data_IF_559114254529
#
_entry.id   IF_559114254529
#
_cell.length_a   1.000
_cell.length_b   1.000
_cell.length_c   1.000
_cell.angle_alpha   90.00
_cell.angle_beta   90.00
_cell.angle_gamma   90.00
#
_symmetry.space_group_name_H-M   'P 1'
#
loop_
_entity.id
_entity.type
_entity.pdbx_description
1 polymer ?
#
# COMPACT_ATOMS: atom_id res chain seq x y z
N UNK A 1 5.62 -6.59 4.99
CA UNK A 1 4.98 -5.38 4.48
C UNK A 1 5.41 -4.54 4.80
N UNK A 2 4.87 -3.84 6.10
CA UNK A 2 5.29 -2.86 6.91
C UNK A 2 6.97 -2.07 6.67
N UNK A 3 7.64 -3.31 6.69
CA UNK A 3 9.48 -2.92 6.90
C UNK A 3 10.11 -2.60 5.26
N UNK A 4 8.83 -3.43 4.40
CA UNK A 4 9.31 -2.53 2.50
C UNK A 4 8.84 -1.32 2.87
N UNK A 5 7.79 -0.99 3.37
CA UNK A 5 7.27 0.32 3.37
C UNK A 5 8.24 1.85 3.77
N UNK A 6 8.38 1.29 5.22
CA UNK A 6 9.58 2.11 5.85
C UNK A 6 10.79 2.09 4.65
N UNK A 7 11.49 1.17 4.45
CA UNK A 7 12.48 2.00 3.29
C UNK A 7 11.85 2.27 2.21
N UNK A 8 10.75 2.39 1.45
CA UNK A 8 10.29 2.76 0.49
C UNK A 8 10.41 4.40 0.68
N UNK A 9 9.44 4.42 2.27
CA UNK A 9 8.98 5.98 2.51
C UNK A 9 10.48 6.59 2.99
N UNK A 10 11.16 6.28 3.26
CA UNK A 10 12.57 6.90 3.84
C UNK A 10 13.09 7.07 2.10
N UNK A 11 13.48 6.15 1.48
CA UNK A 11 13.77 7.14 -0.04
C UNK A 11 13.00 7.99 -0.92
N UNK A 12 11.59 7.94 -0.72
CA UNK A 12 10.88 8.76 -0.85
C UNK A 12 10.73 10.39 -0.32
N UNK A 13 11.07 10.26 1.30
CA UNK A 13 11.35 11.55 1.82
C UNK A 13 12.82 11.96 1.38
N UNK A 14 13.69 11.22 1.56
CA UNK A 14 15.25 11.60 0.80
C UNK A 14 15.39 12.20 -0.21
N UNK A 15 14.18 11.16 -1.66
CA UNK A 15 14.27 12.16 -2.59
C UNK A 15 13.50 13.32 -2.49
N UNK A 16 12.52 14.30 -1.84
CA UNK A 16 12.01 14.96 -1.30
C UNK A 16 12.83 15.98 -0.75
N UNK A 17 14.31 15.64 -0.56
CA UNK A 17 15.11 16.87 0.18
C UNK A 17 15.36 16.41 1.70
N UNK A 18 14.82 15.61 2.14
CA UNK A 18 14.99 15.26 3.91
C UNK A 18 16.15 14.61 3.71
N UNK A 19 17.28 14.84 4.07
CA UNK A 19 18.70 14.30 4.63
C UNK A 19 18.45 13.09 5.12
N UNK A 20 18.00 13.53 6.35
CA UNK A 20 17.77 12.03 7.81
C UNK A 20 16.71 12.37 8.42
N UNK A 21 15.32 11.67 6.99
CA UNK A 21 14.44 11.57 7.48
C UNK A 21 13.64 10.85 8.89
N UNK A 22 13.00 11.02 9.90
CA UNK A 22 12.42 10.57 10.91
C UNK A 22 11.20 9.46 10.54
N UNK A 23 11.66 8.44 10.30
CA UNK A 23 10.48 7.65 11.18
C UNK A 23 9.48 7.13 12.02
N UNK A 24 8.07 7.07 12.16
CA UNK A 24 7.14 6.52 13.11
C UNK A 24 6.56 5.40 12.55
N UNK A 25 6.26 4.57 13.74
CA UNK A 25 5.45 3.14 13.21
C UNK A 25 3.98 3.76 13.76
N UNK A 26 2.74 3.69 13.15
CA UNK A 26 1.86 4.02 13.61
C UNK A 26 0.84 2.59 14.37
N UNK A 27 0.47 2.76 15.22
CA UNK A 27 0.02 1.57 16.48
C UNK A 27 -0.93 0.94 15.35
N UNK A 28 -1.29 -0.13 15.01
CA UNK A 28 -1.68 -1.08 14.10
C UNK A 28 -1.18 -2.32 14.65
N UNK A 29 -1.70 -3.28 13.76
CA UNK A 29 -1.26 -4.59 13.81
C UNK A 29 0.05 -5.01 13.49
N UNK A 30 1.15 -5.53 13.80
CA UNK A 30 2.34 -5.84 13.28
C UNK A 30 3.24 -4.67 13.61
N UNK A 31 2.81 -3.46 14.11
CA UNK A 31 3.65 -2.25 14.23
C UNK A 31 4.78 -2.63 15.33
N UNK A 32 4.42 -3.22 16.53
CA UNK A 32 5.89 -4.20 17.46
C UNK A 32 6.85 -4.63 16.54
N UNK A 33 6.12 -5.86 15.61
CA UNK A 33 7.23 -6.71 15.06
C UNK A 33 8.15 -5.72 13.79
N UNK A 34 7.35 -4.91 13.48
CA UNK A 34 7.81 -3.91 12.50
C UNK A 34 8.93 -2.99 13.12
N UNK A 35 8.65 -2.79 13.94
CA UNK A 35 9.75 -2.02 15.13
C UNK A 35 11.05 -2.60 15.84
N UNK A 36 10.85 -3.86 15.95
CA UNK A 36 11.70 -5.06 16.65
C UNK A 36 13.06 -5.34 15.00
N UNK A 37 11.90 -5.44 13.43
CA UNK A 37 12.69 -5.61 12.86
C UNK A 37 14.10 -4.28 12.29
N UNK A 38 13.34 -3.47 11.83
CA UNK A 38 14.00 -2.08 12.31
C UNK A 38 15.10 -1.82 12.99
N UNK A 39 14.81 -2.02 14.59
CA UNK A 39 15.76 -1.66 15.38
C UNK A 39 16.89 -2.69 14.61
N UNK A 40 16.68 -4.27 14.64
CA UNK A 40 17.67 -5.14 14.00
C UNK A 40 18.69 -4.92 12.74
N UNK A 41 17.84 -3.85 12.27
CA UNK A 41 18.25 -3.05 10.20
C UNK A 41 19.31 -2.07 11.09
N UNK A 42 19.02 -1.56 11.94
CA UNK A 42 19.58 -0.18 12.82
C UNK A 42 20.90 -0.43 13.17
N UNK A 43 20.89 -1.77 14.21
CA UNK A 43 21.93 -2.16 14.48
C UNK A 43 23.00 -3.04 13.70
N UNK A 44 22.81 -3.24 12.27
CA UNK A 44 23.42 -4.30 11.62
C UNK A 44 23.78 -2.97 9.93
N UNK A 45 23.56 -1.40 10.53
CA UNK A 45 24.33 -0.24 9.94
C UNK A 45 23.23 0.60 9.22
N UNK A 46 22.02 0.00 9.17
CA UNK A 46 20.86 0.69 8.27
C UNK A 46 20.62 2.08 9.04
N UNK A 47 20.96 3.48 8.11
CA UNK A 47 20.75 4.95 8.78
C UNK A 47 19.87 5.29 8.83
N UNK A 48 18.68 5.48 9.68
CA UNK A 48 17.52 6.50 9.86
C UNK A 48 17.41 7.11 11.10
N UNK A 49 16.84 8.24 11.17
CA UNK A 49 16.36 8.94 12.83
C UNK A 49 15.10 7.98 13.22
N UNK A 50 14.84 7.69 13.82
CA UNK A 50 13.13 7.32 15.08
C UNK A 50 12.75 8.63 15.00
N UNK A 51 11.35 8.83 14.76
CA UNK A 51 10.63 9.77 15.31
C UNK A 51 9.86 9.40 16.80
N UNK A 52 9.89 9.89 17.67
CA UNK A 52 9.10 9.91 18.81
C UNK A 52 7.72 10.54 18.82
N UNK A 53 6.92 9.58 19.85
CA UNK A 53 5.50 10.16 20.11
C UNK A 53 5.33 10.88 21.21
N UNK A 54 4.56 11.97 21.13
CA UNK A 54 4.96 12.72 22.41
C UNK A 54 4.18 12.48 23.42
N UNK A 55 3.96 11.30 23.24
CA UNK A 55 3.26 10.53 24.49
C UNK A 55 4.59 10.76 26.01
N UNK A 56 4.07 10.80 27.18
CA UNK A 56 5.52 11.11 28.26
C UNK A 56 5.90 10.21 28.69
N UNK A 57 5.68 8.93 28.21
CA UNK A 57 6.70 8.11 27.60
C UNK A 57 7.72 7.98 26.23
N UNK A 58 7.49 8.64 25.72
CA UNK A 58 8.07 8.49 24.28
C UNK A 58 8.29 7.38 23.43
N UNK A 59 8.73 7.75 22.18
CA UNK A 59 8.87 6.13 21.45
C UNK A 59 8.75 6.04 20.32
N UNK A 60 8.66 5.12 19.68
CA UNK A 60 8.52 5.10 18.00
C UNK A 60 7.11 4.56 17.75
N UNK A 61 6.41 4.39 18.39
CA UNK A 61 4.97 3.49 17.98
C UNK A 61 4.11 5.20 18.29
N UNK A 62 3.64 5.67 16.91
CA UNK A 62 2.59 6.72 16.89
C UNK A 62 1.40 6.32 17.23
N UNK A 63 0.41 6.86 18.01
CA UNK A 63 -1.25 7.47 17.69
C UNK A 63 -1.36 8.83 16.52
N UNK A 64 -2.85 8.60 16.23
CA UNK A 64 -3.37 9.29 15.90
C UNK A 64 -3.31 11.04 15.88
N UNK A 65 -2.86 11.07 17.07
CA UNK A 65 -2.90 12.92 17.49
C UNK A 65 -1.21 12.79 16.74
N UNK A 66 -0.10 12.07 16.60
CA UNK A 66 0.76 12.18 16.23
C UNK A 66 1.42 12.32 14.89
N UNK A 67 0.05 11.94 14.37
CA UNK A 67 -0.23 12.06 12.87
C UNK A 67 -0.99 13.75 12.40
N UNK A 68 -1.43 14.02 12.98
CA UNK A 68 -2.15 15.39 13.28
C UNK A 68 -1.25 16.83 13.52
N UNK A 69 -0.36 16.60 14.28
CA UNK A 69 0.78 16.99 14.86
C UNK A 69 1.97 17.07 13.90
N UNK A 70 2.14 16.29 12.92
CA UNK A 70 3.10 16.04 12.35
C UNK A 70 4.34 15.82 12.52
N UNK A 71 4.46 15.21 13.92
CA UNK A 71 6.28 14.43 14.66
C UNK A 71 6.98 14.12 14.32
N UNK A 72 6.65 13.21 13.09
CA UNK A 72 7.46 12.52 11.91
C UNK A 72 7.23 12.92 10.10
N UNK A 73 8.85 12.63 9.33
CA UNK A 73 8.58 12.70 8.45
C UNK A 73 7.35 11.41 7.49
N UNK A 74 7.85 10.43 7.96
CA UNK A 74 7.63 9.03 7.50
C UNK A 74 7.24 8.50 8.48
N UNK A 75 5.58 8.01 8.13
CA UNK A 75 4.61 7.17 9.00
C UNK A 75 4.48 5.87 8.07
N UNK A 76 4.61 4.48 9.02
CA UNK A 76 4.66 3.48 8.72
C UNK A 76 3.26 2.84 8.81
N UNK A 77 2.38 2.25 8.15
CA UNK A 77 1.05 1.48 8.29
C UNK A 77 1.35 0.47 7.64
N UNK A 78 0.03 -0.53 7.75
CA UNK A 78 -0.68 -1.38 6.52
C UNK A 78 -1.20 -0.52 5.62
N UNK A 79 -1.42 -1.85 4.52
CA UNK A 79 -2.02 -0.94 3.25
C UNK A 79 -3.58 -0.40 3.64
N UNK A 80 -4.46 -0.76 4.53
CA UNK A 80 -5.49 -0.79 4.61
C UNK A 80 -5.33 0.86 5.22
N UNK A 81 -5.30 0.30 6.77
CA UNK A 81 -4.97 1.70 7.14
C UNK A 81 -4.72 3.03 6.13
N UNK A 82 -3.53 2.81 6.05
CA UNK A 82 -2.88 3.80 5.05
C UNK A 82 -4.21 3.86 4.15
N UNK A 83 -4.56 3.17 3.29
CA UNK A 83 -5.97 3.86 2.00
C UNK A 83 -6.57 4.74 3.03
N UNK A 84 -7.08 4.39 3.98
CA UNK A 84 -8.21 5.23 5.26
C UNK A 84 -7.79 5.96 5.55
N UNK A 85 -6.21 6.70 5.76
CA UNK A 85 -5.81 7.87 6.20
C UNK A 85 -5.80 8.64 4.92
N UNK A 86 -5.34 8.20 3.68
CA UNK A 86 -5.08 9.23 3.24
C UNK A 86 -6.48 9.93 2.64
N UNK A 87 -7.53 9.34 2.42
CA UNK A 87 -8.82 9.33 2.47
C UNK A 87 -9.76 10.22 3.20
N UNK A 88 -9.17 10.04 4.81
CA UNK A 88 -9.59 11.20 5.70
C UNK A 88 -8.81 12.38 5.77
N UNK A 89 -7.64 12.36 5.82
CA UNK A 89 -7.45 13.60 5.53
C UNK A 89 -7.24 14.58 4.55
N UNK A 90 -7.25 14.13 3.24
CA UNK A 90 -7.53 14.66 1.97
C UNK A 90 -9.01 15.12 1.62
N UNK A 91 -9.76 14.45 2.14
CA UNK A 91 -11.21 15.19 1.93
C UNK A 91 -11.64 15.14 3.43
N UNK A 92 -11.44 15.27 4.32
CA UNK A 92 -12.46 15.39 5.56
C UNK A 92 -13.12 16.81 5.55
N UNK A 93 -12.51 17.62 5.11
CA UNK A 93 -13.36 19.02 4.72
C UNK A 93 -14.40 19.15 3.73
N UNK A 94 -14.59 18.22 2.56
CA UNK A 94 -15.34 18.24 2.01
C UNK A 94 -16.60 17.40 2.04
N UNK A 95 -16.30 16.54 3.08
CA UNK A 95 -17.46 15.33 3.72
C UNK A 95 -17.01 14.10 2.32
N UNK A 96 -16.05 13.97 2.08
CA UNK A 96 -15.86 12.85 1.23
C UNK A 96 -15.31 12.23 0.28
N UNK A 97 -16.32 12.98 -0.82
CA UNK A 97 -16.07 13.01 -1.97
C UNK A 97 -15.05 13.57 -3.08
N UNK A 98 -14.42 14.74 -2.39
CA UNK A 98 -13.54 15.14 -3.21
C UNK A 98 -12.41 16.09 -2.38
N UNK A 99 -11.21 15.66 -2.73
CA UNK A 99 -9.90 15.94 -1.95
C UNK A 99 -9.30 17.50 -2.12
N UNK A 100 -9.41 18.06 -1.45
CA UNK A 100 -9.22 19.56 -0.79
C UNK A 100 -7.69 19.53 -0.46
N UNK A 101 -6.82 18.38 -0.46
CA UNK A 101 -5.46 18.91 0.68
C UNK A 101 -4.94 17.38 0.44
N UNK A 102 -3.31 17.73 0.53
CA UNK A 102 -2.53 16.00 0.11
C UNK A 102 -2.03 16.51 -1.44
N UNK A 103 -1.19 15.04 -1.45
CA UNK A 103 -0.24 15.83 -2.63
C UNK A 103 -0.71 13.92 -3.70
N UNK A 104 -1.97 13.84 -3.28
CA UNK A 104 -2.27 12.10 -4.07
C UNK A 104 -1.30 11.00 -3.10
N UNK A 105 -1.53 9.96 -3.93
CA UNK A 105 -0.79 9.05 -3.57
C UNK A 105 0.47 8.72 -3.33
N UNK A 106 1.31 10.01 -3.84
CA UNK A 106 3.24 9.75 -4.18
C UNK A 106 3.46 8.86 -5.30
N UNK A 107 5.13 8.73 -5.18
CA UNK A 107 5.66 8.16 -6.04
C UNK A 107 5.59 6.15 -5.82
N UNK A 108 5.36 5.94 -7.14
CA UNK A 108 5.89 4.45 -6.89
C UNK A 108 7.17 4.12 -6.90
N UNK A 109 7.39 3.08 -5.35
CA UNK A 109 8.94 2.82 -5.33
C UNK A 109 8.81 1.54 -5.14
N UNK A 110 10.14 1.22 -6.19
CA UNK A 110 10.53 -0.28 -6.21
C UNK A 110 11.49 -0.63 -6.87
N UNK A 111 12.93 -1.85 -6.67
CA UNK A 111 13.85 -2.47 -6.99
C UNK A 111 13.86 -2.19 -8.62
N UNK A 112 12.43 -2.47 -9.36
CA UNK A 112 12.44 -2.87 -10.77
C UNK A 112 11.46 -1.52 -10.98
N UNK A 113 11.25 -1.05 -10.64
CA UNK A 113 10.47 0.77 -11.48
C UNK A 113 11.01 1.02 -12.15
N UNK A 114 11.28 1.42 -13.64
CA UNK A 114 12.24 1.66 -14.58
C UNK A 114 11.12 3.50 -14.87
N UNK A 115 10.12 3.59 -14.39
CA UNK A 115 9.46 4.73 -14.61
C UNK A 115 9.06 5.35 -13.29
N UNK A 116 8.93 6.40 -12.87
CA UNK A 116 8.03 7.20 -11.83
C UNK A 116 6.89 7.40 -12.20
N UNK A 117 5.67 6.46 -11.63
CA UNK A 117 4.48 6.26 -11.85
C UNK A 117 3.97 7.44 -10.25
N UNK A 118 3.04 8.20 -10.42
CA UNK A 118 2.35 8.99 -9.41
C UNK A 118 0.86 8.88 -9.54
N UNK A 119 -0.09 8.19 -8.71
CA UNK A 119 -1.55 8.25 -8.87
C UNK A 119 -2.33 8.48 -8.04
N UNK A 120 -3.07 9.64 -9.25
CA UNK A 120 -4.50 10.90 -8.29
C UNK A 120 -5.94 10.03 -8.64
N UNK A 121 -6.96 10.30 -7.61
CA UNK A 121 -7.89 9.79 -7.44
C UNK A 121 -8.33 10.97 -8.59
N UNK A 122 -9.68 10.14 -8.87
CA UNK A 122 -10.59 11.11 -10.28
C UNK A 122 -11.36 11.94 -9.22
N UNK A 123 -11.51 12.31 -7.61
CA UNK A 123 -11.75 13.11 -6.86
C UNK A 123 -10.94 14.07 -6.83
N UNK A 124 -9.53 13.52 -7.17
CA UNK A 124 -8.51 15.00 -6.70
C UNK A 124 -8.95 16.36 -7.25
N UNK A 125 -8.98 17.23 -6.40
CA UNK A 125 -9.47 18.61 -6.40
C UNK A 125 -8.03 19.40 -6.97
N UNK A 126 -8.40 20.31 -8.18
CA UNK A 126 -7.47 21.20 -8.19
C UNK A 126 -5.93 21.32 -7.64
N UNK A 127 -6.40 21.78 -6.06
CA UNK A 127 -4.69 22.04 -4.73
C UNK A 127 -4.29 20.89 -5.13
N UNK A 128 -4.67 19.53 -4.73
CA UNK A 128 -4.31 18.21 -4.81
C UNK A 128 -3.34 17.67 -5.82
N UNK A 129 -4.00 17.93 -7.32
CA UNK A 129 -3.54 17.50 -8.09
C UNK A 129 -2.18 18.44 -8.75
N UNK A 130 -2.14 20.01 -8.35
CA UNK A 130 -0.80 21.13 -8.35
C UNK A 130 0.15 20.15 -7.72
N UNK A 131 -0.11 19.67 -6.18
CA UNK A 131 0.66 19.33 -4.92
C UNK A 131 1.42 18.17 -5.41
N UNK A 132 0.21 17.31 -6.52
CA UNK A 132 0.93 15.76 -6.65
C UNK A 132 2.20 16.02 -7.73
N UNK A 133 2.10 17.39 -8.38
CA UNK A 133 2.56 17.47 -9.72
C UNK A 133 4.07 17.84 -9.58
N UNK A 134 4.18 18.80 -8.22
CA UNK A 134 5.12 19.63 -7.44
C UNK A 134 5.81 18.59 -6.87
N UNK A 135 5.24 17.11 -6.03
CA UNK A 135 6.00 16.27 -5.42
C UNK A 135 6.54 15.71 -6.50
N UNK A 136 5.87 15.23 -7.81
CA UNK A 136 6.57 14.37 -8.82
C UNK A 136 8.14 14.96 -9.36
N UNK A 137 7.93 16.56 -9.64
CA UNK A 137 9.33 17.00 -9.71
C UNK A 137 10.05 17.15 -9.26
N UNK A 138 9.64 16.88 -7.45
CA UNK A 138 10.91 16.82 -6.23
C UNK A 138 11.12 15.33 -6.58
N UNK A 139 10.95 14.80 -6.83
CA UNK A 139 11.12 12.93 -7.09
C UNK A 139 12.30 13.02 -8.42
N UNK A 140 12.01 13.64 -9.16
CA UNK A 140 12.83 14.15 -10.48
C UNK A 140 14.61 14.77 -10.05
N UNK A 141 13.94 15.97 -9.28
CA UNK A 141 14.67 16.77 -9.05
C UNK A 141 15.81 15.86 -8.03
N UNK A 142 15.41 15.11 -6.79
CA UNK A 142 16.12 14.61 -6.18
C UNK A 142 16.74 12.96 -6.61
N UNK A 143 16.31 12.80 -8.03
CA UNK A 143 16.77 11.77 -8.35
C UNK A 143 16.32 10.15 -7.87
N UNK A 144 15.12 10.01 -8.15
CA UNK A 144 14.60 9.20 -7.04
C UNK A 144 15.08 7.51 -7.41
N UNK A 145 15.44 7.76 -8.49
CA UNK A 145 15.59 6.61 -9.61
C UNK A 145 16.80 5.86 -8.97
N UNK A 146 18.07 6.50 -8.40
CA UNK A 146 19.10 6.40 -7.96
C UNK A 146 18.95 6.70 -6.07
N UNK A 147 18.30 6.92 -5.73
CA UNK A 147 18.22 7.04 -4.00
C UNK A 147 17.19 5.56 -4.13
N UNK A 148 16.26 5.17 -4.42
CA UNK A 148 15.31 4.11 -4.36
C UNK A 148 16.22 3.21 -4.12
N UNK A 149 17.38 2.59 -5.22
CA UNK A 149 18.47 1.78 -5.56
C UNK A 149 19.17 1.58 -4.53
N UNK A 150 19.99 2.80 -3.90
CA UNK A 150 20.76 3.19 -2.81
C UNK A 150 20.15 2.05 -1.64
N UNK A 151 19.11 3.49 -1.32
CA UNK A 151 18.39 2.83 -0.43
C UNK A 151 17.70 1.26 -0.20
N UNK A 152 17.55 0.91 -1.38
CA UNK A 152 17.34 -0.67 -1.12
C UNK A 152 18.65 -1.53 -0.82
N UNK A 153 19.36 -0.93 -1.17
CA UNK A 153 20.93 -1.93 -1.02
C UNK A 153 21.27 -1.66 0.36
N UNK A 154 21.35 -0.90 0.78
CA UNK A 154 21.52 -0.10 1.90
C UNK A 154 21.03 -1.00 2.85
N UNK A 155 19.68 -1.45 3.47
CA UNK A 155 18.52 -1.89 3.67
C UNK A 155 19.05 -3.38 3.88
N UNK A 156 19.03 -4.28 2.61
CA UNK A 156 19.68 -5.68 2.35
C UNK A 156 20.77 -5.77 2.88
N UNK A 157 22.49 -4.94 2.69
CA UNK A 157 23.08 -5.15 3.73
C UNK A 157 22.99 -5.23 4.76
N UNK A 158 22.05 -4.51 5.14
CA UNK A 158 21.38 -4.90 6.96
C UNK A 158 20.84 -5.68 7.07
N UNK A 159 20.71 -6.90 6.26
CA UNK A 159 19.58 -8.30 6.72
C UNK A 159 18.02 -7.88 6.24
N UNK A 160 17.68 -7.07 5.73
CA UNK A 160 16.71 -6.98 4.84
C UNK A 160 16.23 -7.94 3.60
N UNK A 161 15.17 -8.59 4.40
CA UNK A 161 14.75 -9.57 3.16
C UNK A 161 13.56 -9.16 2.32
N UNK A 162 13.86 -8.96 1.43
CA UNK A 162 12.19 -8.95 0.81
C UNK A 162 12.23 -10.33 0.42
N UNK A 163 11.06 -11.26 0.50
CA UNK A 163 10.66 -11.80 0.15
C UNK A 163 10.30 -11.83 -1.24
N UNK A 164 11.50 -12.73 -2.21
CA UNK A 164 11.14 -12.35 -3.49
C UNK A 164 9.52 -12.80 -3.71
N UNK A 165 8.85 -12.28 -4.03
CA UNK A 165 7.63 -12.30 -4.51
C UNK A 165 7.36 -14.07 -4.29
N UNK A 166 6.66 -14.91 -3.62
CA UNK A 166 6.52 -15.98 -3.91
C UNK A 166 5.98 -16.37 -4.48
N UNK A 167 6.24 -17.15 -5.72
CA UNK A 167 4.87 -17.74 -6.57
C UNK A 167 4.20 -18.29 -5.86
N UNK A 168 2.59 -17.74 -5.61
CA UNK A 168 1.58 -17.85 -4.79
C UNK A 168 2.27 -19.20 -3.97
N UNK A 169 2.88 -19.14 -2.61
CA UNK A 169 3.12 -20.10 -2.11
C UNK A 169 2.04 -21.21 -2.22
N UNK A 170 1.79 -22.39 -2.77
CA UNK A 170 1.47 -23.14 -2.62
C UNK A 170 1.70 -24.14 -1.15
N UNK A 171 0.73 -23.95 -0.36
CA UNK A 171 0.15 -23.87 0.70
C UNK A 171 -1.04 -25.39 0.00
N UNK A 172 -0.72 -26.29 0.74
CA UNK A 172 -1.56 -27.76 0.36
C UNK A 172 -2.78 -27.10 0.78
N UNK A 173 -3.34 -26.69 0.09
CA UNK A 173 -5.01 -26.13 -0.53
C UNK A 173 -5.48 -26.42 -1.73
N UNK A 174 -5.91 -27.69 -1.77
CA UNK A 174 -5.98 -28.24 -3.41
C UNK A 174 -5.81 -27.33 -4.62
N UNK A 175 -4.58 -27.36 -5.37
CA UNK A 175 -4.21 -26.01 -6.50
C UNK A 175 -5.52 -26.52 -7.39
N UNK A 176 -5.87 -25.35 -6.88
CA UNK A 176 -7.50 -25.06 -8.04
C UNK A 176 -6.62 -23.73 -9.10
N UNK A 177 -6.52 -24.28 -10.05
CA UNK A 177 -6.01 -23.57 -11.33
C UNK A 177 -6.94 -22.98 -12.23
N UNK A 178 -6.60 -21.37 -12.21
CA UNK A 178 -7.50 -20.61 -12.68
C UNK A 178 -7.95 -21.26 -14.24
N UNK A 179 -9.16 -21.30 -14.74
CA UNK A 179 -9.64 -22.05 -16.01
C UNK A 179 -9.12 -20.72 -16.70
N UNK A 180 -9.62 -21.56 -18.33
CA UNK A 180 -8.79 -20.75 -19.56
C UNK A 180 -9.37 -19.28 -19.28
N UNK A 181 -8.08 -18.96 -19.79
CA UNK A 181 -8.51 -17.12 -19.31
C UNK A 181 -9.42 -16.15 -19.80
N UNK A 182 -10.48 -15.48 -20.11
CA UNK A 182 -11.56 -14.91 -20.54
C UNK A 182 -11.33 -13.43 -20.52
N UNK A 183 -11.60 -12.51 -21.80
CA UNK A 183 -11.34 -11.53 -21.36
C UNK A 183 -13.04 -10.28 -20.77
N UNK A 184 -12.42 -10.15 -19.60
CA UNK A 184 -13.15 -9.68 -18.42
C UNK A 184 -13.87 -8.46 -18.78
N UNK A 185 -15.27 -8.54 -18.59
CA UNK A 185 -15.77 -7.24 -19.39
C UNK A 185 -16.76 -6.31 -18.54
N UNK A 186 -16.77 -7.13 -16.91
CA UNK A 186 -17.76 -6.99 -15.78
C UNK A 186 -17.30 -7.39 -14.85
N UNK A 187 -17.67 -6.56 -14.03
CA UNK A 187 -16.65 -6.29 -11.96
C UNK A 187 -17.94 -6.63 -11.47
N UNK A 188 -17.35 -7.43 -9.89
CA UNK A 188 -18.43 -7.91 -8.91
C UNK A 188 -17.35 -6.90 -7.65
N UNK A 189 -18.33 -5.85 -7.15
CA UNK A 189 -17.76 -5.15 -6.11
C UNK A 189 -18.02 -5.81 -4.67
N UNK A 190 -17.94 -5.24 -3.47
CA UNK A 190 -18.58 -5.28 -2.17
C UNK A 190 -17.49 -6.52 -1.10
N UNK A 191 -16.52 -7.12 -2.29
CA UNK A 191 -16.00 -8.26 -1.61
C UNK A 191 -14.75 -7.79 -0.68
N UNK A 192 -14.76 -8.18 0.81
CA UNK A 192 -13.96 -7.84 1.77
C UNK A 192 -12.08 -8.30 1.06
N UNK A 193 -11.22 -7.39 1.00
CA UNK A 193 -10.44 -7.22 0.55
C UNK A 193 -9.58 -8.75 1.65
N UNK A 194 -9.79 -8.67 2.61
CA UNK A 194 -8.79 -9.87 3.27
C UNK A 194 -9.89 -11.40 2.65
N UNK A 195 -11.04 -11.30 1.93
CA UNK A 195 -11.48 -12.67 1.24
C UNK A 195 -11.65 -12.89 0.16
N UNK A 196 -10.83 -11.82 -0.56
CA UNK A 196 -10.37 -11.36 -2.45
C UNK A 196 -9.80 -12.69 -3.00
N UNK A 197 -9.11 -13.30 -2.01
CA UNK A 197 -8.16 -14.79 -2.92
C UNK A 197 -9.20 -15.49 -2.63
N UNK A 198 -9.79 -15.86 -1.54
CA UNK A 198 -10.80 -16.77 -1.27
C UNK A 198 -11.49 -17.24 -2.54
N UNK A 199 -12.60 -15.70 -2.35
CA UNK A 199 -13.60 -15.61 -3.31
C UNK A 199 -13.09 -15.78 -4.80
N UNK A 200 -12.10 -15.42 -5.13
CA UNK A 200 -11.79 -15.78 -6.81
C UNK A 200 -10.95 -17.32 -6.99
N UNK A 201 -10.77 -17.74 -5.60
CA UNK A 201 -10.70 -19.45 -5.86
C UNK A 201 -12.13 -20.10 -6.03
N UNK A 202 -13.05 -19.84 -5.16
CA UNK A 202 -14.42 -20.81 -5.02
C UNK A 202 -14.88 -20.39 -6.84
N UNK A 203 -14.77 -19.39 -7.37
CA UNK A 203 -15.14 -19.56 -8.77
C UNK A 203 -14.40 -19.87 -9.69
N UNK A 204 -13.04 -20.01 -9.22
CA UNK A 204 -12.18 -21.40 -10.29
C UNK A 204 -12.44 -22.81 -9.83
N UNK A 205 -12.89 -23.16 -8.48
CA UNK A 205 -13.70 -24.85 -8.22
C UNK A 205 -14.67 -25.02 -9.19
N UNK A 206 -15.46 -24.28 -9.62
CA UNK A 206 -16.68 -23.90 -10.31
C UNK A 206 -16.03 -23.71 -12.37
N UNK A 207 -14.92 -23.33 -12.77
CA UNK A 207 -14.59 -23.68 -13.50
C UNK A 207 -14.87 -22.15 -14.26
N UNK A 208 -15.12 -21.31 -13.37
CA UNK A 208 -15.33 -19.72 -14.02
C UNK A 208 -13.92 -18.69 -13.80
N UNK A 209 -13.73 -18.38 -15.27
CA UNK A 209 -12.24 -17.11 -14.40
C UNK A 209 -12.51 -15.85 -14.08
N UNK A 210 -11.64 -15.55 -13.21
CA UNK A 210 -11.92 -14.48 -12.18
C UNK A 210 -10.78 -14.13 -12.24
N UNK A 211 -10.49 -12.47 -12.09
CA UNK A 211 -9.06 -12.32 -11.82
C UNK A 211 -9.58 -10.95 -10.51
N UNK A 212 -8.40 -10.42 -10.31
CA UNK A 212 -8.67 -9.61 -8.52
C UNK A 212 -8.78 -8.34 -9.54
N UNK A 213 -9.28 -7.24 -8.90
CA UNK A 213 -8.78 -5.58 -9.00
C UNK A 213 -9.49 -4.92 -8.15
N UNK A 214 -8.98 -3.41 -7.98
CA UNK A 214 -9.48 -2.38 -7.27
C UNK A 214 -10.64 -1.66 -8.11
N UNK A 215 -11.68 -1.65 -7.56
CA UNK A 215 -12.37 -0.48 -8.16
C UNK A 215 -12.46 0.82 -7.23
N UNK A 216 -13.65 1.91 -7.61
CA UNK A 216 -13.77 2.68 -7.20
C UNK A 216 -14.48 2.90 -5.56
N UNK A 217 -14.82 1.93 -4.82
CA UNK A 217 -15.56 1.30 -3.67
C UNK A 217 -14.73 0.30 -2.94
N UNK A 218 -14.01 0.09 -3.73
CA UNK A 218 -13.02 -1.29 -2.96
C UNK A 218 -12.56 -2.39 -3.77
N UNK A 219 -12.09 -3.64 -2.96
CA UNK A 219 -11.83 -4.61 -3.79
C UNK A 219 -12.81 -5.48 -4.92
N UNK A 220 -12.36 -5.93 -5.99
CA UNK A 220 -13.70 -6.09 -6.94
C UNK A 220 -12.66 -7.41 -7.79
N UNK A 221 -14.09 -8.39 -8.08
CA UNK A 221 -13.17 -9.45 -8.84
C UNK A 221 -13.73 -9.17 -10.16
N UNK A 222 -13.03 -9.26 -11.22
CA UNK A 222 -12.95 -9.34 -12.87
C UNK A 222 -13.74 -10.28 -13.17
N UNK A 223 -14.45 -10.93 -13.99
CA UNK A 223 -15.18 -11.80 -15.01
C UNK A 223 -15.58 -11.33 -16.15
N UNK A 224 -15.77 -12.48 -16.96
CA UNK A 224 -16.59 -12.10 -18.39
C UNK A 224 -18.44 -11.80 -17.83
N UNK A 225 -18.55 -11.13 -18.91
CA UNK A 225 -19.57 -10.40 -18.86
C UNK A 225 -21.05 -11.95 -18.85
N UNK A 226 -20.46 -12.95 -19.83
CA UNK A 226 -21.49 -13.94 -19.53
C UNK A 226 -21.56 -15.35 -18.16
N UNK A 227 -20.50 -15.07 -17.55
CA UNK A 227 -20.41 -15.65 -16.87
C UNK A 227 -21.05 -15.22 -14.52
N UNK A 228 -21.36 -13.83 -15.17
CA UNK A 228 -21.62 -12.98 -14.22
C UNK A 228 -22.68 -13.50 -12.77
N UNK A 229 -23.45 -14.15 -13.64
CA UNK A 229 -24.54 -14.70 -12.72
C UNK A 229 -24.38 -15.87 -12.39
N UNK A 230 -23.53 -16.59 -12.65
CA UNK A 230 -23.26 -18.22 -12.42
C UNK A 230 -22.25 -17.76 -10.91
N UNK A 231 -21.34 -16.47 -11.20
CA UNK A 231 -19.84 -16.47 -10.10
C UNK A 231 -21.01 -15.54 -9.24
N UNK A 232 -21.93 -14.72 -9.50
CA UNK A 232 -22.40 -13.81 -8.01
C UNK A 232 -23.14 -15.27 -7.34
N UNK A 233 -23.84 -16.05 -7.34
CA UNK A 233 -24.79 -17.46 -7.18
C UNK A 233 -23.50 -17.99 -6.07
N UNK A 234 -22.35 -18.63 -6.92
CA UNK A 234 -21.03 -19.14 -6.42
C UNK A 234 -20.63 -18.40 -5.04
N UNK A 235 -20.31 -16.74 -5.24
CA UNK A 235 -20.03 -16.02 -4.16
C UNK A 235 -20.83 -15.74 -3.21
N UNK A 236 -22.52 -15.49 -3.38
CA UNK A 236 -23.28 -15.72 -2.18
C UNK A 236 -23.47 -16.89 -1.82
N UNK A 237 -23.32 -18.23 -2.18
CA UNK A 237 -23.32 -19.49 -1.74
C UNK A 237 -21.94 -19.44 -0.62
N UNK A 238 -21.15 -18.83 -0.76
CA UNK A 238 -19.77 -18.92 -0.74
C UNK A 238 -19.78 -17.75 0.62
N UNK A 239 -20.78 -16.80 0.80
CA UNK A 239 -20.82 -15.93 2.07
C UNK A 239 -20.18 -14.65 1.71
N UNK A 240 -19.25 -14.29 0.64
CA UNK A 240 -18.31 -13.39 -0.27
C UNK A 240 -19.34 -12.14 -0.60
N UNK A 241 -20.53 -12.52 -0.71
CA UNK A 241 -21.25 -11.21 -1.07
C UNK A 241 -22.74 -11.19 -0.99
N UNK A 242 -23.20 -10.71 -0.52
CA UNK A 242 -25.03 -10.12 0.08
C UNK A 242 -25.81 -10.38 -1.40
#
# INVERSE_FOLDING_TARGET
AMVKNAVYGIAAAKADGIKEPSLGILNVDGARQTERHLLQMQNRGYSFRWGESQRAEGGHILRGNDLLTGNVDVVVCDTLTGNILMKMFSSFTSGGNYETAGCGYGPGIGAEARNLIAIISRASGTPVVANALCYCASMVQGNISKIQKEEIEKAKKAGWQIPAAAPAAAGKSDEIMPPAAKVTADEIPGIDIMELDDAVRSLWKEQIFAATGMGCTGPIILIAAEDKERALKVLQDGGFVG
#
